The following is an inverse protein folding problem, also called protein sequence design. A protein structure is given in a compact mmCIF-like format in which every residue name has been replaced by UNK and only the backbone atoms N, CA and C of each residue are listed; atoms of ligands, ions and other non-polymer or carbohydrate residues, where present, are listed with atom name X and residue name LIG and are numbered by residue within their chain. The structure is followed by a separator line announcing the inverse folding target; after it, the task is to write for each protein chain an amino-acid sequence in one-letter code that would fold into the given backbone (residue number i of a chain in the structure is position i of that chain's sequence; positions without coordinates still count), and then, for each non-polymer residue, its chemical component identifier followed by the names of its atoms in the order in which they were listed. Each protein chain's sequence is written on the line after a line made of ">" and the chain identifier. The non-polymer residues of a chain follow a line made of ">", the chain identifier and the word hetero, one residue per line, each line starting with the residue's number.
data_IF_118260743319
#
_entry.id   IF_118260743319
#
_cell.length_a   1.000
_cell.length_b   1.000
_cell.length_c   1.000
_cell.angle_alpha   90.00
_cell.angle_beta   90.00
_cell.angle_gamma   90.00
#
_symmetry.space_group_name_H-M   'P 1'
#
loop_
_entity.id
_entity.type
_entity.pdbx_description
1 polymer ?
#
# COMPACT_ATOMS: atom_id res chain seq x y z
N UNK A 1 -1.10 -11.58 -4.05
CA UNK A 1 -1.62 -10.30 -3.20
C UNK A 1 -2.78 -10.03 -2.38
N UNK A 2 -2.55 -9.41 -1.95
CA UNK A 2 -3.45 -9.42 -0.90
C UNK A 2 -3.62 -7.51 -0.70
N UNK A 3 -4.72 -7.24 -0.02
CA UNK A 3 -5.81 -6.42 -0.46
C UNK A 3 -6.97 -6.20 0.94
N UNK A 4 -6.35 -4.76 2.10
CA UNK A 4 -7.04 -4.52 3.00
C UNK A 4 -7.56 -3.09 2.89
N UNK A 5 -8.93 -3.38 3.22
CA UNK A 5 -9.90 -2.13 3.02
C UNK A 5 -10.36 -1.61 4.60
N UNK A 6 -9.70 -1.38 5.67
CA UNK A 6 -10.16 -0.82 7.31
C UNK A 6 -11.28 0.34 7.03
N UNK A 7 -12.01 0.36 6.86
CA UNK A 7 -13.15 1.54 6.99
C UNK A 7 -13.29 1.84 8.34
N UNK A 8 -12.30 3.07 8.61
CA UNK A 8 -12.22 3.97 9.99
C UNK A 8 -13.57 4.37 10.19
N UNK A 9 -13.08 5.16 11.60
CA UNK A 9 -14.27 6.24 11.95
C UNK A 9 -14.51 7.04 11.26
N UNK A 10 -13.59 7.91 10.33
CA UNK A 10 -13.78 9.60 9.73
C UNK A 10 -12.42 8.84 9.02
N UNK A 11 -12.33 10.22 7.72
CA UNK A 11 -10.93 10.54 7.37
C UNK A 11 -9.83 11.01 8.04
N UNK A 12 -10.15 11.61 8.94
CA UNK A 12 -8.76 11.76 10.20
C UNK A 12 -8.24 10.79 10.80
N UNK A 13 -9.04 9.68 11.18
CA UNK A 13 -8.77 8.45 11.47
C UNK A 13 -7.86 7.62 10.46
N UNK A 14 -8.18 7.97 9.32
CA UNK A 14 -8.03 7.36 8.36
C UNK A 14 -6.27 7.56 7.94
N UNK A 15 -5.94 9.50 7.74
CA UNK A 15 -4.83 9.67 7.67
C UNK A 15 -4.02 9.66 9.06
N UNK A 16 -4.29 9.44 10.33
CA UNK A 16 -3.57 9.00 11.34
C UNK A 16 -2.67 7.61 11.53
N UNK A 17 -3.73 6.83 10.51
CA UNK A 17 -2.76 5.40 10.01
C UNK A 17 -2.01 5.33 9.11
N UNK A 18 -1.97 6.52 8.86
CA UNK A 18 -0.47 6.36 7.04
C UNK A 18 0.87 6.42 7.97
N UNK A 19 1.31 6.79 8.69
CA UNK A 19 2.75 7.53 9.25
C UNK A 19 3.10 5.66 10.04
N UNK A 20 2.07 5.08 10.80
CA UNK A 20 2.22 4.05 11.71
C UNK A 20 2.26 2.49 10.34
N UNK A 21 1.98 2.75 9.53
CA UNK A 21 2.06 1.87 8.27
C UNK A 21 3.26 2.31 7.03
N UNK A 22 3.90 3.09 7.02
CA UNK A 22 4.90 3.78 6.59
C UNK A 22 5.97 2.65 7.88
N UNK A 23 5.89 2.75 8.75
CA UNK A 23 7.05 2.88 9.71
C UNK A 23 7.01 1.16 9.63
N UNK A 24 6.03 0.07 9.61
CA UNK A 24 5.50 -0.80 9.38
C UNK A 24 6.13 -1.67 8.49
N UNK A 25 5.74 -0.84 7.03
CA UNK A 25 6.45 -1.24 5.58
C UNK A 25 7.93 -0.92 5.71
N UNK A 26 8.47 -0.05 5.90
CA UNK A 26 9.93 -0.06 6.28
C UNK A 26 10.48 -1.06 7.04
N UNK A 27 10.20 -2.15 8.04
CA UNK A 27 10.63 -2.71 8.93
C UNK A 27 10.75 -3.94 7.45
N UNK A 28 9.34 -4.04 6.98
CA UNK A 28 9.39 -5.53 6.29
C UNK A 28 10.26 -5.68 5.11
N UNK A 29 10.33 -4.19 3.97
CA UNK A 29 10.74 -3.91 3.01
C UNK A 29 12.67 -3.42 3.12
N UNK A 30 13.38 -4.41 3.25
CA UNK A 30 14.59 -3.76 3.00
C UNK A 30 15.65 -2.90 2.40
N UNK A 31 15.82 -1.53 3.22
CA UNK A 31 16.84 -0.66 2.31
C UNK A 31 15.82 0.23 1.28
N UNK A 32 14.37 0.19 1.56
CA UNK A 32 13.29 0.76 0.56
C UNK A 32 12.85 2.11 1.25
N UNK A 33 12.62 2.98 0.90
CA UNK A 33 11.96 4.48 1.46
C UNK A 33 10.63 4.52 0.69
N UNK A 34 9.73 5.02 1.71
CA UNK A 34 8.20 5.48 1.24
C UNK A 34 8.27 6.62 -0.44
N UNK A 35 8.05 6.18 -1.36
CA UNK A 35 7.96 7.10 -2.62
C UNK A 35 6.32 7.56 -2.45
N UNK A 36 6.38 8.68 -2.33
CA UNK A 36 4.55 9.75 -2.53
C UNK A 36 4.06 9.17 -4.22
N UNK A 37 2.83 9.16 -3.79
CA UNK A 37 2.17 8.56 -4.68
C UNK A 37 0.63 9.98 -5.23
N UNK A 38 0.28 10.24 -6.35
CA UNK A 38 -0.94 10.69 -6.54
C UNK A 38 -2.58 9.76 -6.77
N UNK A 39 -2.35 9.27 -5.64
CA UNK A 39 -3.38 7.98 -5.48
C UNK A 39 -4.57 8.03 -4.54
N UNK A 40 -5.03 8.50 -4.56
CA UNK A 40 -6.30 8.66 -2.80
C UNK A 40 -5.54 10.12 -2.25
N UNK A 41 -5.39 9.97 -1.13
CA UNK A 41 -5.17 11.40 -0.10
C UNK A 41 -3.66 10.64 0.79
N UNK A 42 -2.73 10.94 1.40
CA UNK A 42 -1.85 10.75 1.65
C UNK A 42 -0.95 9.02 1.12
N UNK A 43 -0.89 9.12 0.00
CA UNK A 43 -0.69 7.84 -0.98
C UNK A 43 1.22 7.79 -0.70
N UNK A 44 1.15 6.70 -0.90
CA UNK A 44 2.63 6.05 -0.83
C UNK A 44 2.75 4.81 -1.42
N UNK A 45 4.20 4.38 -1.84
CA UNK A 45 4.54 3.49 -2.17
C UNK A 45 6.01 2.66 -2.15
N UNK A 46 6.05 1.39 -1.24
CA UNK A 46 7.31 0.84 -1.38
C UNK A 46 7.52 0.07 -2.04
N UNK A 47 8.65 -0.27 -2.92
CA UNK A 47 8.84 -1.28 -3.12
C UNK A 47 10.89 -2.16 -2.81
N UNK A 48 10.94 -3.38 -2.97
CA UNK A 48 11.78 -3.84 -2.77
C UNK A 48 11.65 -5.42 -2.00
N UNK A 49 13.34 -5.78 -1.69
CA UNK A 49 12.83 -7.63 -1.07
C UNK A 49 12.85 -7.49 0.14
N UNK A 50 11.96 -8.29 0.43
CA UNK A 50 11.56 -8.65 1.80
C UNK A 50 12.76 -8.78 2.99
N UNK A 51 12.66 -8.17 3.55
CA UNK A 51 13.52 -8.17 4.82
C UNK A 51 13.80 -9.40 5.97
N UNK A 52 12.45 -9.95 6.48
CA UNK A 52 12.90 -10.98 7.01
C UNK A 52 12.13 -12.40 6.25
N UNK A 53 13.17 -13.14 5.68
CA UNK A 53 13.15 -14.71 5.33
C UNK A 53 12.58 -15.29 5.48
N UNK A 54 12.89 -15.72 7.03
CA UNK A 54 12.59 -16.96 7.83
C UNK A 54 11.39 -17.61 7.73
N UNK A 55 10.39 -16.99 7.05
CA UNK A 55 9.10 -17.30 7.50
C UNK A 55 8.37 -17.63 5.65
N UNK A 56 8.77 -17.00 5.03
CA UNK A 56 8.09 -16.77 3.72
C UNK A 56 9.27 -17.17 2.25
N UNK A 57 10.32 -16.85 2.99
CA UNK A 57 11.38 -17.26 1.61
C UNK A 57 11.63 -15.62 1.41
N UNK A 58 12.59 -15.55 0.30
CA UNK A 58 13.07 -14.60 -0.53
C UNK A 58 11.67 -14.14 -1.39
N UNK A 59 11.12 -12.32 -1.24
CA UNK A 59 10.50 -12.25 -2.51
C UNK A 59 10.68 -10.43 -2.64
N UNK A 60 10.29 -10.35 -3.75
CA UNK A 60 9.95 -8.56 -3.91
C UNK A 60 8.83 -8.45 -3.30
N UNK A 61 8.66 -7.09 -2.79
CA UNK A 61 7.64 -6.39 -2.30
C UNK A 61 6.87 -5.44 -2.65
N UNK A 62 5.88 -4.72 -3.65
CA UNK A 62 5.40 -4.06 -4.04
C UNK A 62 4.38 -3.51 -3.16
N UNK A 63 4.44 -2.61 -2.06
CA UNK A 63 2.85 -1.75 -1.57
C UNK A 63 2.49 -0.95 -1.34
N UNK A 64 1.13 -0.61 -2.04
CA UNK A 64 0.56 0.58 -1.81
C UNK A 64 -0.26 1.04 -0.75
N UNK A 65 -0.12 2.60 -0.05
CA UNK A 65 -0.98 2.76 0.91
C UNK A 65 -1.53 3.52 0.90
N UNK A 66 -2.68 4.01 0.69
CA UNK A 66 -3.35 5.19 0.49
C UNK A 66 -4.72 5.70 1.62
N UNK A 67 -5.15 6.64 2.04
CA UNK A 67 -6.59 6.53 2.00
C UNK A 67 -7.22 7.59 1.42
N UNK A 68 -8.90 7.46 1.53
CA UNK A 68 -9.95 7.07 0.46
C UNK A 68 -11.58 7.51 1.20
N UNK A 69 -10.80 8.91 1.63
CA UNK A 69 -12.19 9.30 2.53
C UNK A 69 -11.92 8.71 4.45
N UNK A 70 -12.79 7.96 5.23
CA UNK A 70 -12.23 7.40 5.86
C UNK A 70 -11.98 5.58 5.83
N UNK A 71 -11.48 5.41 4.39
CA UNK A 71 -10.90 4.00 3.82
C UNK A 71 -9.37 3.90 3.65
N UNK A 72 -9.20 3.13 4.75
CA UNK A 72 -7.40 2.73 4.41
C UNK A 72 -7.22 1.78 3.39
N UNK A 73 -6.72 1.94 2.28
CA UNK A 73 -6.33 0.95 1.19
C UNK A 73 -5.02 0.41 1.95
N UNK A 74 -4.86 -0.77 1.45
CA UNK A 74 -3.80 -1.37 1.57
C UNK A 74 -3.39 -2.40 0.29
N UNK A 75 -2.57 -2.37 -0.39
CA UNK A 75 -2.20 -3.38 -1.44
C UNK A 75 -0.50 -3.62 -1.60
N UNK A 76 -0.57 -5.09 -1.16
CA UNK A 76 0.70 -5.82 -1.02
C UNK A 76 0.58 -6.46 -2.09
N UNK A 77 1.83 -6.77 -3.17
CA UNK A 77 2.20 -8.36 -4.23
C UNK A 77 3.58 -8.59 -3.75
N UNK A 78 3.72 -9.70 -3.26
CA UNK A 78 5.06 -10.47 -3.22
C UNK A 78 5.01 -10.87 -4.47
N UNK A 79 6.05 -11.18 -5.29
CA UNK A 79 6.52 -11.77 -6.51
C UNK A 79 7.96 -12.05 -6.27
N UNK A 80 8.15 -12.89 -7.19
CA UNK A 80 9.67 -13.78 -7.30
C UNK A 80 10.65 -12.69 -6.94
N UNK A 81 11.57 -13.28 -6.38
CA UNK A 81 13.44 -12.24 -5.87
C UNK A 81 13.48 -11.50 -7.55
N UNK A 82 14.32 -10.52 -7.47
CA UNK A 82 14.87 -9.31 -8.63
C UNK A 82 13.55 -9.22 -9.34
N UNK A 83 12.29 -9.85 -9.40
CA UNK A 83 11.12 -9.55 -9.84
C UNK A 83 9.97 -8.12 -9.67
N UNK A 84 10.03 -7.28 -9.29
CA UNK A 84 8.85 -6.76 -8.44
C UNK A 84 7.81 -6.23 -9.63
N UNK A 85 6.74 -5.80 -8.97
CA UNK A 85 5.61 -5.47 -9.64
C UNK A 85 5.85 -4.27 -10.21
N UNK A 86 5.42 -4.09 -12.02
CA UNK A 86 6.00 -2.91 -12.45
C UNK A 86 4.88 -1.33 -11.72
N UNK A 87 5.87 -0.69 -11.59
CA UNK A 87 5.10 0.48 -10.84
C UNK A 87 3.74 1.00 -11.68
N UNK A 88 4.07 0.76 -12.95
CA UNK A 88 2.56 1.50 -13.71
C UNK A 88 1.20 0.55 -13.11
N UNK A 89 1.49 -0.85 -13.27
CA UNK A 89 0.59 -1.77 -12.64
C UNK A 89 0.23 -2.03 -11.55
N UNK A 90 0.93 -1.42 -10.53
CA UNK A 90 0.16 -1.57 -9.04
C UNK A 90 -0.57 -0.16 -9.00
N UNK A 91 0.12 1.12 -9.51
CA UNK A 91 -0.30 2.05 -9.62
C UNK A 91 -2.02 2.02 -10.49
N UNK A 92 -1.92 1.55 -11.66
CA UNK A 92 -3.19 1.38 -11.99
C UNK A 92 -3.84 0.71 -11.41
N UNK A 93 -3.88 -0.69 -10.45
CA UNK A 93 -4.74 -0.87 -9.97
C UNK A 93 -4.94 -0.04 -8.56
N UNK A 94 -4.37 0.14 -8.05
CA UNK A 94 -4.62 1.76 -7.05
C UNK A 94 -5.71 2.69 -7.24
N UNK A 95 -5.11 2.98 -8.39
CA UNK A 95 -6.33 4.13 -9.18
C UNK A 95 -7.70 3.48 -9.46
N UNK A 96 -7.69 2.52 -9.83
CA UNK A 96 -9.10 1.39 -10.04
C UNK A 96 -10.14 1.23 -8.74
N UNK A 97 -9.10 0.55 -7.67
CA UNK A 97 -9.39 0.98 -6.58
C UNK A 97 -10.03 1.96 -5.97
N UNK A 98 -9.38 2.94 -5.69
CA UNK A 98 -10.03 4.72 -5.24
C UNK A 98 -10.93 4.74 -5.47
N UNK A 99 -10.97 4.63 -7.35
CA UNK A 99 -12.42 4.78 -7.77
C UNK A 99 -13.68 4.11 -7.90
N UNK A 100 -13.52 2.61 -6.90
CA UNK A 100 -14.41 1.83 -6.78
C UNK A 100 -14.95 2.67 -5.19
N UNK A 101 -13.78 3.01 -4.72
CA UNK A 101 -14.54 3.16 -3.17
C UNK A 101 -15.07 4.45 -3.09
N UNK A 102 -14.54 5.06 -4.44
CA UNK A 102 -15.13 6.45 -4.62
C UNK A 102 -16.48 6.56 -5.12
N UNK A 103 -16.62 5.37 -5.79
CA UNK A 103 -17.96 5.13 -6.28
C UNK A 103 -19.07 4.23 -5.12
N UNK A 104 -18.52 4.14 -4.32
CA UNK A 104 -19.56 3.11 -3.37
C UNK A 104 -19.96 3.25 -2.27
N UNK A 105 -19.00 4.90 -1.71
CA UNK A 105 -18.92 5.40 -0.40
C UNK A 105 -19.69 6.95 -0.64
N UNK A 106 -21.13 7.11 0.24
CA UNK A 106 -21.42 8.21 0.10
C UNK A 106 -20.58 9.36 0.87
N UNK A 107 -20.05 10.68 0.20
CA UNK A 107 -19.26 11.80 0.45
C UNK A 107 -19.96 12.42 2.09
#
# INVERSE_FOLDING_TARGET
>A
MVVSLPVLADEAAAAGTIDPMKQAIAQQIAGSTAEPIDVGSNGFLFQGTRADTSKLGASEISEVVFNQGRVLVNLEIDSAPGNPTPRDVILDLARKQADVIKAAMPS
#
